data_IF_869469481006
#
_entry.id   IF_869469481006
#
_cell.length_a   1.000
_cell.length_b   1.000
_cell.length_c   1.000
_cell.angle_alpha   90.00
_cell.angle_beta   90.00
_cell.angle_gamma   90.00
#
_symmetry.space_group_name_H-M   'P 1'
#
loop_
_entity.id
_entity.type
_entity.pdbx_description
1 polymer ?
#
# COMPACT_ATOMS: atom_id res chain seq x y z
N UNK A 1 16.85 0.73 12.26
CA UNK A 1 16.31 1.16 11.35
C UNK A 1 16.51 0.80 9.90
N UNK A 2 15.43 0.50 9.26
CA UNK A 2 16.46 -0.27 7.62
C UNK A 2 17.20 0.86 6.98
N UNK A 3 18.45 0.84 6.21
CA UNK A 3 19.04 1.60 5.72
C UNK A 3 18.30 1.60 4.36
N UNK A 4 19.01 2.72 4.12
CA UNK A 4 18.03 3.37 2.84
C UNK A 4 18.79 2.89 1.51
N UNK A 5 18.67 3.20 0.62
CA UNK A 5 19.80 2.05 -1.00
C UNK A 5 20.51 3.43 -1.04
N UNK A 6 20.85 4.51 -0.95
CA UNK A 6 21.75 4.80 -0.49
C UNK A 6 22.97 4.61 0.11
N UNK A 7 22.26 4.53 1.20
CA UNK A 7 23.44 4.13 2.45
C UNK A 7 24.01 2.68 2.04
N UNK A 8 23.33 1.91 1.41
CA UNK A 8 23.77 -0.19 0.82
C UNK A 8 24.40 0.51 -0.05
N UNK A 9 24.81 1.71 -0.86
CA UNK A 9 25.15 1.44 -1.86
C UNK A 9 26.77 1.12 -2.18
N UNK A 10 27.79 1.69 -1.11
CA UNK A 10 28.94 1.59 -0.98
C UNK A 10 29.35 0.52 -0.42
N UNK A 11 28.89 0.16 1.05
CA UNK A 11 28.82 -1.44 1.15
C UNK A 11 29.18 -2.27 0.12
N UNK A 12 27.91 -2.99 -0.50
CA UNK A 12 27.88 -2.93 -1.95
C UNK A 12 28.94 -3.34 -2.67
N UNK A 13 29.17 -2.20 -2.98
CA UNK A 13 30.21 -1.86 -4.00
C UNK A 13 31.34 -2.34 -3.66
N UNK A 14 32.20 -1.89 -2.04
CA UNK A 14 32.94 -3.17 -1.31
C UNK A 14 32.83 -4.20 -1.17
N UNK A 15 31.67 -5.03 -1.29
CA UNK A 15 31.49 -6.20 -1.29
C UNK A 15 32.13 -6.89 -2.35
N UNK A 16 31.29 -6.48 -3.55
CA UNK A 16 31.73 -6.68 -4.88
C UNK A 16 33.22 -6.87 -5.12
N UNK A 17 33.59 -5.72 -4.60
CA UNK A 17 35.70 -5.46 -5.10
C UNK A 17 36.33 -6.59 -4.76
N UNK A 18 35.80 -6.87 -3.03
CA UNK A 18 36.77 -7.82 -2.34
C UNK A 18 36.47 -9.05 -3.38
N UNK A 19 35.24 -10.04 -4.06
CA UNK A 19 35.02 -10.67 -5.01
C UNK A 19 34.65 -10.93 -6.02
N UNK A 20 35.43 -9.78 -6.96
CA UNK A 20 35.35 -9.56 -8.51
C UNK A 20 34.02 -9.48 -8.81
N UNK A 21 33.33 -10.50 -8.27
CA UNK A 21 32.09 -10.66 -9.10
C UNK A 21 30.71 -11.19 -7.41
N UNK A 22 29.51 -10.98 -7.74
CA UNK A 22 28.66 -11.59 -6.77
C UNK A 22 27.01 -11.54 -7.08
N UNK A 23 26.79 -12.00 -6.80
CA UNK A 23 25.02 -12.10 -7.06
C UNK A 23 24.17 -11.58 -6.31
N UNK A 24 22.92 -11.25 -7.11
CA UNK A 24 22.06 -10.41 -6.13
C UNK A 24 22.00 -11.14 -4.72
N UNK A 25 21.65 -12.64 -4.77
CA UNK A 25 21.43 -13.09 -3.74
C UNK A 25 22.74 -12.67 -2.25
N UNK A 26 23.40 -13.26 -2.83
CA UNK A 26 24.96 -12.87 -1.79
C UNK A 26 24.96 -11.46 -1.11
N UNK A 27 24.65 -10.48 -2.34
CA UNK A 27 24.70 -9.33 -1.96
C UNK A 27 23.54 -9.15 -0.67
N UNK A 28 22.63 -9.46 -1.17
CA UNK A 28 21.42 -9.23 0.04
C UNK A 28 21.92 -10.23 1.38
N UNK A 29 22.46 -11.08 0.81
CA UNK A 29 23.15 -11.78 2.17
C UNK A 29 23.75 -10.77 3.46
N UNK A 30 24.65 -10.38 2.23
CA UNK A 30 25.81 -9.21 3.20
C UNK A 30 24.86 -8.56 3.74
N UNK A 31 24.75 -7.83 3.06
CA UNK A 31 23.02 -6.82 3.83
C UNK A 31 22.80 -6.43 5.22
N UNK A 32 21.97 -7.70 5.13
CA UNK A 32 21.81 -8.19 6.77
C UNK A 32 22.71 -8.39 7.25
N UNK A 33 23.75 -9.06 7.10
CA UNK A 33 25.25 -9.06 7.79
C UNK A 33 25.89 -7.71 8.06
N UNK A 34 25.84 -7.09 6.97
CA UNK A 34 26.76 -5.64 7.18
C UNK A 34 26.04 -4.81 8.53
N UNK A 35 24.56 -4.88 7.97
CA UNK A 35 23.92 -3.68 8.77
C UNK A 35 23.05 -4.12 10.46
N UNK A 36 23.24 -5.92 10.64
CA UNK A 36 22.96 -6.56 11.49
C UNK A 36 21.54 -6.31 11.90
N UNK A 37 20.63 -6.50 10.77
CA UNK A 37 18.91 -6.02 10.44
C UNK A 37 18.74 -7.51 11.28
N UNK A 38 17.19 -6.64 12.19
CA UNK A 38 16.89 -7.52 13.16
C UNK A 38 15.68 -8.53 12.07
N UNK A 39 15.17 -9.35 12.94
CA UNK A 39 13.93 -10.34 11.97
C UNK A 39 12.79 -9.25 11.83
N UNK A 40 12.42 -8.70 12.76
CA UNK A 40 11.09 -7.42 11.90
C UNK A 40 11.80 -6.38 10.73
N UNK A 41 12.53 -6.31 10.70
CA UNK A 41 13.46 -5.56 10.03
C UNK A 41 13.64 -6.29 8.43
N UNK A 42 13.81 -7.54 8.61
CA UNK A 42 13.74 -8.55 7.24
C UNK A 42 12.21 -8.85 6.94
N UNK A 43 11.67 -9.20 8.24
CA UNK A 43 10.34 -9.37 7.80
C UNK A 43 9.10 -8.09 7.13
N UNK A 44 9.75 -6.90 7.08
CA UNK A 44 9.19 -5.27 6.30
C UNK A 44 9.16 -5.76 5.35
N UNK A 45 7.95 -5.81 4.35
CA UNK A 45 7.46 -5.64 2.82
C UNK A 45 6.93 -4.42 2.44
N UNK A 46 7.49 -4.43 1.65
CA UNK A 46 6.66 -3.04 1.27
C UNK A 46 5.10 -3.27 0.18
N UNK A 47 4.56 -2.55 0.06
CA UNK A 47 3.37 -3.04 -0.24
C UNK A 47 3.18 -4.26 -1.95
N UNK A 48 4.13 -4.51 -2.28
CA UNK A 48 3.88 -5.17 -3.53
C UNK A 48 4.13 -6.73 -3.06
N UNK A 49 4.41 -6.68 -1.71
CA UNK A 49 4.72 -7.58 -1.02
C UNK A 49 6.66 -8.58 -1.15
N UNK A 50 7.14 -7.44 -1.62
CA UNK A 50 8.29 -7.99 -1.64
C UNK A 50 8.90 -7.70 -0.01
N UNK A 51 10.58 -8.31 -0.34
CA UNK A 51 10.96 -7.28 1.68
C UNK A 51 11.62 -6.10 1.29
N UNK A 52 11.49 -5.05 1.99
CA UNK A 52 12.26 -3.63 2.03
C UNK A 52 13.79 -3.75 1.82
N UNK A 53 14.01 -4.55 2.51
CA UNK A 53 16.02 -4.60 2.10
C UNK A 53 16.42 -4.96 0.78
N UNK A 54 15.51 -5.79 0.42
CA UNK A 54 15.89 -6.82 -1.45
C UNK A 54 15.18 -5.70 -2.05
N UNK A 55 14.08 -4.97 -1.82
CA UNK A 55 14.13 -3.70 -2.87
C UNK A 55 15.09 -2.68 -3.22
N UNK A 56 15.56 -2.79 -1.77
CA UNK A 56 16.58 -0.99 -1.63
C UNK A 56 17.81 -1.80 -1.97
N UNK A 57 18.20 -3.20 -1.83
CA UNK A 57 19.46 -3.57 -2.27
C UNK A 57 19.07 -4.02 -4.10
N UNK A 58 17.99 -4.00 -4.50
CA UNK A 58 17.68 -3.91 -5.90
C UNK A 58 18.05 -2.49 -6.59
N UNK A 59 17.63 -1.46 -6.21
CA UNK A 59 18.05 -0.01 -5.89
C UNK A 59 18.93 0.28 -6.11
N UNK A 60 19.93 -0.18 -4.65
CA UNK A 60 21.13 0.60 -4.83
C UNK A 60 22.30 -0.52 -6.06
N UNK A 61 21.78 -1.62 -6.32
CA UNK A 61 22.20 -2.48 -7.66
C UNK A 61 22.10 -1.66 -9.15
N UNK A 62 21.31 -1.17 -9.18
CA UNK A 62 20.74 -0.02 -10.75
C UNK A 62 21.56 1.11 -10.47
N UNK A 63 21.44 2.08 -9.32
CA UNK A 63 22.62 2.93 -9.21
C UNK A 63 23.54 2.72 -9.80
N UNK A 64 24.56 1.27 -9.44
CA UNK A 64 25.46 1.38 -9.15
C UNK A 64 26.05 0.92 -10.95
N UNK A 65 25.00 0.19 -11.15
CA UNK A 65 25.31 -0.04 -12.71
C UNK A 65 24.20 0.08 -13.69
N UNK A 66 23.06 0.18 -13.88
CA UNK A 66 21.82 0.02 -14.84
C UNK A 66 21.36 1.44 -15.52
N UNK A 67 21.03 2.83 -14.36
CA UNK A 67 20.49 3.61 -14.62
C UNK A 67 20.92 4.50 -16.25
N UNK A 68 20.31 5.08 -16.35
CA UNK A 68 20.94 6.10 -17.61
C UNK A 68 21.46 6.96 -17.43
N UNK A 69 21.80 7.36 -16.47
CA UNK A 69 22.52 8.39 -15.66
C UNK A 69 23.85 7.88 -15.90
N UNK A 70 23.96 6.36 -15.11
CA UNK A 70 25.25 6.09 -14.72
C UNK A 70 26.35 5.37 -16.03
N UNK A 71 24.84 4.24 -17.37
CA UNK A 71 25.71 4.52 -18.37
C UNK A 71 25.33 5.58 -19.25
N UNK A 72 25.07 6.72 -19.55
CA UNK A 72 25.86 7.57 -20.18
C UNK A 72 27.22 8.40 -20.03
N UNK A 73 27.70 7.86 -18.89
CA UNK A 73 29.21 7.82 -18.65
C UNK A 73 29.52 6.29 -18.58
N UNK A 74 29.76 5.83 -19.43
CA UNK A 74 30.46 4.19 -19.32
C UNK A 74 31.61 4.03 -18.63
N UNK A 75 32.57 5.37 -18.52
CA UNK A 75 33.63 5.64 -17.74
C UNK A 75 33.68 5.47 -16.41
N UNK A 76 32.67 5.68 -15.73
CA UNK A 76 32.25 6.50 -14.50
C UNK A 76 31.32 5.14 -14.05
N UNK A 77 30.97 3.84 -14.39
CA UNK A 77 30.11 2.98 -13.89
C UNK A 77 31.06 1.96 -12.97
N UNK A 78 30.24 2.11 -11.63
CA UNK A 78 31.11 1.89 -10.91
C UNK A 78 31.18 -0.17 -10.72
N UNK A 79 29.78 -0.43 -11.10
CA UNK A 79 29.59 -2.06 -11.47
C UNK A 79 29.10 -2.42 -13.00
N UNK A 80 29.44 -3.52 -13.45
CA UNK A 80 28.78 -4.27 -14.69
C UNK A 80 27.50 -5.26 -14.27
N UNK A 81 26.66 -5.49 -14.73
CA UNK A 81 25.81 -6.41 -15.19
C UNK A 81 26.23 -7.46 -16.11
N UNK A 82 26.95 -8.81 -15.60
CA UNK A 82 27.47 -9.26 -16.17
C UNK A 82 26.60 -11.11 -16.41
N UNK A 83 25.38 -11.11 -15.48
CA UNK A 83 24.55 -12.36 -16.24
C UNK A 83 23.06 -12.35 -15.46
N UNK A 84 22.55 -12.84 -15.12
CA UNK A 84 20.87 -12.80 -14.55
C UNK A 84 21.43 -12.61 -12.89
N UNK A 85 20.85 -11.00 -12.73
CA UNK A 85 21.42 -10.83 -11.29
C UNK A 85 22.67 -10.82 -10.51
N UNK A 86 23.63 -10.78 -11.84
CA UNK A 86 25.13 -10.91 -11.63
C UNK A 86 25.90 -9.86 -11.80
N UNK A 87 26.68 -9.19 -11.07
CA UNK A 87 27.49 -8.20 -10.89
C UNK A 87 28.69 -8.10 -10.71
N UNK A 88 29.85 -7.44 -11.64
CA UNK A 88 30.90 -7.67 -11.66
C UNK A 88 31.97 -5.93 -11.20
N UNK A 89 32.51 -6.06 -10.76
CA UNK A 89 33.25 -4.78 -10.35
C UNK A 89 34.66 -4.14 -12.12
N UNK A 90 33.98 -2.94 -12.34
CA UNK A 90 34.34 -2.13 -12.73
C UNK A 90 36.08 -1.29 -12.43
N UNK A 91 37.05 -1.27 -13.22
CA UNK A 91 38.23 -0.76 -12.82
C UNK A 91 37.96 0.27 -12.34
N UNK A 92 36.99 1.65 -13.09
CA UNK A 92 36.33 2.26 -12.18
C UNK A 92 36.12 2.20 -10.22
N UNK A 93 35.23 1.55 -10.70
CA UNK A 93 34.78 0.91 -8.84
C UNK A 93 35.23 0.38 -8.41
N UNK A 94 37.12 -0.49 -8.48
CA UNK A 94 38.31 -0.47 -7.79
C UNK A 94 38.52 0.71 -7.45
N UNK A 95 38.57 1.74 -8.10
CA UNK A 95 39.51 3.04 -7.81
C UNK A 95 38.56 3.79 -6.74
N UNK A 96 37.24 3.90 -6.99
CA UNK A 96 36.35 4.18 -5.85
C UNK A 96 36.54 3.90 -4.14
N UNK A 97 36.96 2.41 -4.53
CA UNK A 97 36.83 1.90 -3.15
C UNK A 97 38.35 1.46 -2.27
N UNK A 98 39.37 2.16 -3.72
CA UNK A 98 40.93 1.58 -3.27
C UNK A 98 41.71 2.68 -2.06
N UNK A 99 40.61 3.93 -2.20
CA UNK A 99 41.27 5.53 -1.23
C UNK A 99 41.17 5.27 -0.21
N UNK A 100 41.84 5.63 0.74
CA UNK A 100 41.65 6.15 2.56
C UNK A 100 40.34 6.97 2.22
N UNK A 101 39.90 7.89 1.11
CA UNK A 101 38.79 8.16 1.37
C UNK A 101 37.58 8.51 0.39
N UNK A 102 37.39 7.17 0.56
CA UNK A 102 36.59 6.07 -0.14
C UNK A 102 35.58 6.59 -0.19
N UNK A 103 35.07 7.45 1.33
CA UNK A 103 33.38 7.77 1.21
C UNK A 103 33.23 9.42 0.85
N UNK A 104 33.82 10.04 0.79
CA UNK A 104 34.33 11.19 -0.18
C UNK A 104 34.26 11.01 -1.65
N UNK A 105 35.14 10.23 -2.09
CA UNK A 105 35.39 10.01 -3.46
C UNK A 105 33.75 9.65 -3.75
N UNK A 106 33.36 8.61 -3.23
CA UNK A 106 31.92 7.78 -3.76
C UNK A 106 30.56 8.66 -3.91
N UNK A 107 30.79 9.54 -2.64
CA UNK A 107 29.72 10.83 -2.63
C UNK A 107 30.25 12.04 -3.96
N UNK A 108 31.10 12.52 -4.18
CA UNK A 108 31.77 13.31 -5.52
C UNK A 108 31.68 12.62 -6.43
N UNK A 109 31.60 11.50 -6.32
CA UNK A 109 30.88 10.58 -7.89
C UNK A 109 29.30 10.17 -7.95
N UNK A 110 28.30 10.34 -6.68
CA UNK A 110 27.23 10.07 -6.96
C UNK A 110 27.17 11.58 -7.08
N UNK A 111 27.11 12.61 -6.72
CA UNK A 111 26.92 14.35 -7.10
C UNK A 111 27.25 14.36 -8.25
N UNK A 112 28.20 13.50 -8.86
CA UNK A 112 28.41 14.19 -10.33
C UNK A 112 27.78 13.51 -11.31
N UNK A 113 26.72 12.22 -11.06
CA UNK A 113 26.12 11.38 -11.68
C UNK A 113 24.95 11.69 -11.72
N UNK A 114 24.53 12.63 -9.97
CA UNK A 114 23.20 13.14 -9.70
C UNK A 114 23.01 14.06 -9.46
N UNK A 115 23.80 15.13 -9.83
CA UNK A 115 23.54 16.83 -9.06
C UNK A 115 21.72 17.30 -9.90
N UNK A 116 21.74 16.78 -11.06
CA UNK A 116 20.89 17.76 -11.72
C UNK A 116 19.18 17.46 -11.11
N UNK A 117 19.12 16.49 -10.39
CA UNK A 117 17.69 15.98 -9.97
C UNK A 117 17.65 16.64 -8.25
N UNK A 118 18.55 16.92 -7.78
CA UNK A 118 19.07 17.87 -6.24
C UNK A 118 17.88 19.01 -6.34
N UNK A 119 17.45 19.58 -7.06
CA UNK A 119 17.19 21.10 -6.37
C UNK A 119 15.47 20.81 -6.40
N UNK A 120 14.99 19.98 -4.93
CA UNK A 120 13.77 20.42 -4.30
C UNK A 120 13.69 19.27 -3.74
N UNK A 121 13.69 17.60 -4.17
CA UNK A 121 13.43 16.53 -3.20
C UNK A 121 14.21 15.81 -1.88
N UNK A 122 15.40 16.89 -1.38
CA UNK A 122 16.52 16.21 -0.74
C UNK A 122 16.17 15.60 0.74
N UNK A 123 14.73 15.70 1.54
CA UNK A 123 14.44 14.90 2.20
C UNK A 123 13.76 13.79 2.45
N UNK A 124 12.70 13.42 1.65
CA UNK A 124 12.01 12.22 0.87
C UNK A 124 12.68 11.23 0.23
N UNK A 125 13.45 11.48 -1.00
CA UNK A 125 13.74 11.16 -1.71
C UNK A 125 15.52 10.32 -1.36
N UNK A 126 15.69 10.44 0.05
CA UNK A 126 16.58 9.77 0.21
C UNK A 126 16.68 8.52 1.44
N UNK A 127 15.27 8.05 1.66
CA UNK A 127 14.77 7.00 2.66
C UNK A 127 13.86 6.39 1.24
N UNK A 128 12.99 6.50 0.43
CA UNK A 128 12.00 5.89 -0.33
C UNK A 128 12.99 5.85 -1.40
N UNK A 129 12.41 4.42 -2.04
CA UNK A 129 12.33 4.04 -3.29
C UNK A 129 11.60 4.55 -4.60
N UNK A 130 11.88 4.37 -5.81
CA UNK A 130 11.13 5.22 -7.10
C UNK A 130 9.75 4.39 -6.74
N UNK A 131 9.80 3.25 -6.39
CA UNK A 131 8.31 2.32 -6.18
C UNK A 131 7.89 2.62 -5.17
N UNK A 132 8.60 2.74 -3.89
CA UNK A 132 7.82 3.70 -2.66
C UNK A 132 7.20 5.41 -2.80
N UNK A 133 8.07 5.66 -3.86
CA UNK A 133 6.97 7.15 -4.00
C UNK A 133 6.22 7.03 -5.14
N UNK A 134 6.01 6.10 -5.84
CA UNK A 134 4.84 5.90 -6.52
C UNK A 134 3.66 5.25 -5.85
N UNK A 135 3.79 4.22 -5.02
CA UNK A 135 2.96 3.45 -3.83
C UNK A 135 2.51 4.50 -3.14
N UNK A 136 3.19 6.00 -2.47
CA UNK A 136 2.68 7.20 -1.69
C UNK A 136 1.96 7.44 -2.32
N UNK A 137 2.67 8.27 -3.38
CA UNK A 137 1.19 8.95 -4.46
C UNK A 137 -0.07 8.15 -4.76
N UNK A 138 0.43 7.26 -5.16
CA UNK A 138 -1.35 6.70 -5.51
C UNK A 138 -1.83 6.12 -4.18
N UNK A 139 -1.09 5.74 -3.05
CA UNK A 139 -2.13 6.11 -1.67
C UNK A 139 -2.69 7.69 -1.52
N UNK A 140 -1.81 8.36 -1.52
CA UNK A 140 -2.25 10.20 -1.42
C UNK A 140 -3.53 10.60 -2.99
N UNK A 141 -3.44 9.96 -3.71
CA UNK A 141 -4.50 9.98 -4.38
C UNK A 141 -5.89 9.52 -4.61
N UNK A 142 -5.94 8.17 -3.82
CA UNK A 142 -6.49 6.98 -3.06
C UNK A 142 -7.62 7.80 -1.98
N UNK A 143 -6.53 8.48 -0.94
CA UNK A 143 -7.06 9.02 0.09
C UNK A 143 -7.99 10.50 -0.16
N UNK A 144 -7.54 11.12 -1.02
CA UNK A 144 -8.26 12.18 -1.93
C UNK A 144 -9.26 11.66 -2.17
N UNK A 145 -8.99 10.67 -3.80
CA UNK A 145 -10.43 10.55 -4.05
C UNK A 145 -11.59 10.34 -3.50
N UNK A 146 -11.75 9.16 -2.00
CA UNK A 146 -11.90 8.61 -1.20
C UNK A 146 -13.00 9.87 -0.73
N UNK A 147 -11.84 10.79 -0.33
CA UNK A 147 -12.60 12.06 0.32
C UNK A 147 -13.53 13.16 -0.61
N UNK A 148 -12.81 12.61 -1.41
CA UNK A 148 -13.90 13.78 -2.58
C UNK A 148 -15.28 12.89 -3.02
N UNK A 149 -15.50 11.60 -2.75
CA UNK A 149 -16.63 10.80 -3.15
C UNK A 149 -17.10 10.79 -2.05
N UNK A 150 -16.81 10.51 -0.55
CA UNK A 150 -17.57 10.78 0.69
C UNK A 150 -18.21 12.29 0.74
N UNK A 151 -17.64 12.89 0.58
CA UNK A 151 -17.82 14.48 0.81
C UNK A 151 -19.31 14.56 -0.35
N UNK A 152 -18.95 14.27 -1.72
CA UNK A 152 -20.29 14.28 -2.59
C UNK A 152 -21.25 13.71 -2.14
N UNK A 153 -21.54 12.47 -1.15
CA UNK A 153 -22.48 11.84 -0.86
C UNK A 153 -22.73 12.60 0.56
N UNK A 154 -22.43 12.91 0.92
CA UNK A 154 -22.89 13.62 2.12
C UNK A 154 -23.40 14.97 1.89
N UNK A 155 -23.09 15.50 0.62
CA UNK A 155 -23.49 16.96 0.36
C UNK A 155 -25.08 16.66 -0.50
N UNK A 156 -25.31 15.11 -0.61
CA UNK A 156 -26.43 14.59 -1.41
C UNK A 156 -27.85 14.53 -0.44
N UNK A 157 -29.01 14.31 -0.13
CA UNK A 157 -29.87 14.09 0.35
C UNK A 157 -30.19 12.55 0.84
N UNK A 158 -30.52 12.53 2.32
CA UNK A 158 -30.18 11.01 2.67
C UNK A 158 -30.79 9.98 1.86
N UNK A 159 -31.83 10.13 1.35
CA UNK A 159 -32.21 8.67 0.11
C UNK A 159 -31.28 8.89 -0.58
N UNK A 160 -30.62 9.25 -1.13
CA UNK A 160 -28.99 9.04 -2.45
C UNK A 160 -28.56 7.84 -1.62
N UNK A 161 -28.69 8.17 -0.58
CA UNK A 161 -27.27 7.30 0.27
C UNK A 161 -28.00 5.91 0.11
N UNK A 162 -29.11 5.49 0.47
CA UNK A 162 -29.93 4.47 0.45
C UNK A 162 -29.81 4.14 -1.12
N UNK A 163 -30.00 5.15 -2.11
CA UNK A 163 -30.22 4.66 -3.49
C UNK A 163 -29.03 4.19 -3.62
N UNK A 164 -27.79 4.98 -3.72
CA UNK A 164 -26.06 4.65 -3.91
C UNK A 164 -26.09 3.13 -3.43
N UNK A 165 -26.42 3.06 -2.28
CA UNK A 165 -25.84 1.41 -1.40
C UNK A 165 -26.90 0.62 -2.28
N UNK A 166 -28.02 0.31 -2.10
CA UNK A 166 -28.63 -0.21 -3.41
C UNK A 166 -27.94 -0.44 -4.41
N UNK A 167 -27.86 0.75 -5.60
CA UNK A 167 -27.49 0.37 -6.68
C UNK A 167 -26.17 -0.11 -6.71
N UNK A 168 -25.51 -0.52 -5.51
CA UNK A 168 -23.44 -0.44 -5.80
C UNK A 168 -23.54 -2.04 -5.18
N UNK A 169 -25.02 -2.83 -4.33
CA UNK A 169 -24.50 -4.14 -4.35
C UNK A 169 -25.27 -4.83 -5.53
N UNK A 170 -26.44 -4.25 -6.15
CA UNK A 170 -26.96 -4.42 -7.76
C UNK A 170 -25.68 -5.00 -8.63
N UNK A 171 -24.81 -3.65 -8.61
CA UNK A 171 -23.51 -3.59 -9.59
C UNK A 171 -22.48 -4.60 -9.13
N UNK A 172 -22.64 -4.83 -8.01
CA UNK A 172 -21.68 -6.19 -7.65
C UNK A 172 -21.90 -7.30 -7.88
N UNK A 173 -23.33 -7.08 -8.36
CA UNK A 173 -24.26 -8.80 -9.01
C UNK A 173 -24.85 -9.27 -7.60
N UNK A 174 -25.19 -8.85 -6.85
CA UNK A 174 -25.67 -9.21 -5.13
C UNK A 174 -27.55 -9.52 -5.72
N UNK A 175 -27.81 -9.48 -6.99
CA UNK A 175 -29.26 -9.66 -7.02
C UNK A 175 -29.97 -8.10 -7.63
N UNK A 176 -31.29 -8.13 -7.47
CA UNK A 176 -31.77 -7.10 -7.86
C UNK A 176 -33.00 -5.92 -6.76
N UNK A 177 -32.01 -5.00 -6.81
CA UNK A 177 -32.32 -4.00 -5.73
C UNK A 177 -33.52 -3.17 -5.78
N UNK A 178 -34.48 -2.95 -4.51
CA UNK A 178 -35.52 -2.02 -4.41
C UNK A 178 -35.02 -1.67 -2.84
N UNK A 179 -35.67 -0.04 -2.86
CA UNK A 179 -35.28 0.94 -1.86
C UNK A 179 -37.03 0.39 -1.21
N UNK A 180 -37.05 0.56 -0.06
CA UNK A 180 -38.23 0.57 1.03
C UNK A 180 -39.32 2.06 0.88
N UNK A 181 -39.76 2.33 1.19
CA UNK A 181 -40.87 3.36 1.54
C UNK A 181 -40.53 3.76 3.04
N UNK A 182 -40.62 4.82 2.80
CA UNK A 182 -40.64 5.89 4.69
C UNK A 182 -41.58 5.12 5.37
N UNK A 183 -41.45 4.31 6.29
CA UNK A 183 -42.22 3.45 7.00
C UNK A 183 -41.96 2.87 8.37
N UNK A 184 -42.49 2.39 9.21
CA UNK A 184 -41.86 1.58 10.67
C UNK A 184 -41.91 0.57 10.25
N UNK A 185 -40.58 0.21 8.73
CA UNK A 185 -40.55 -0.89 8.45
C UNK A 185 -38.69 -1.14 9.37
N UNK A 186 -38.67 -0.89 10.60
CA UNK A 186 -38.01 -1.22 12.03
C UNK A 186 -36.52 -0.57 11.63
N UNK A 187 -36.15 0.08 10.56
CA UNK A 187 -35.08 0.90 10.13
C UNK A 187 -34.47 0.11 8.55
N UNK A 188 -35.18 -0.79 7.75
CA UNK A 188 -34.92 -0.96 6.73
C UNK A 188 -34.64 0.06 5.57
N UNK A 189 -34.14 0.24 4.91
CA UNK A 189 -33.80 1.19 3.67
C UNK A 189 -33.47 0.69 2.07
N UNK A 190 -33.32 -0.56 2.12
CA UNK A 190 -33.71 -1.30 1.01
C UNK A 190 -33.43 -3.03 1.29
N UNK A 191 -33.64 -3.34 -0.13
CA UNK A 191 -33.81 -4.88 -0.17
C UNK A 191 -33.51 -5.48 -1.79
N UNK A 192 -32.30 -6.07 -1.35
CA UNK A 192 -31.35 -7.08 -2.51
C UNK A 192 -32.26 -8.41 -2.51
N UNK A 193 -33.16 -8.71 -3.95
CA UNK A 193 -33.78 -10.17 -3.86
C UNK A 193 -32.62 -10.50 -4.48
N UNK A 194 -32.03 -11.88 -4.00
CA UNK A 194 -30.93 -12.75 -4.50
C UNK A 194 -31.40 -13.83 -5.86
N UNK A 195 -32.46 -13.71 -5.44
CA UNK A 195 -33.17 -14.75 -6.61
C UNK A 195 -34.30 -14.13 -7.32
N UNK A 196 -34.65 -14.50 -8.28
CA UNK A 196 -36.23 -14.11 -9.20
C UNK A 196 -37.45 -14.31 -8.57
N UNK A 197 -37.46 -15.42 -7.60
CA UNK A 197 -39.06 -15.66 -7.16
C UNK A 197 -38.67 -15.27 -6.14
N UNK A 198 -37.83 -13.99 -5.33
CA UNK A 198 -37.77 -13.45 -4.39
C UNK A 198 -37.67 -14.23 -2.72
N UNK A 199 -37.16 -15.70 -3.45
CA UNK A 199 -37.27 -16.47 -2.38
C UNK A 199 -36.30 -16.17 -0.89
N UNK A 200 -34.92 -15.92 -1.18
CA UNK A 200 -33.56 -15.20 -0.72
C UNK A 200 -33.75 -13.80 -1.29
N UNK A 201 -33.58 -13.14 0.29
CA UNK A 201 -33.14 -11.66 0.55
C UNK A 201 -32.27 -11.02 1.35
N UNK A 202 -31.64 -10.10 0.68
CA UNK A 202 -30.71 -9.58 1.36
C UNK A 202 -31.10 -7.85 2.31
N UNK A 203 -31.41 -7.77 3.49
CA UNK A 203 -31.73 -6.25 4.13
C UNK A 203 -30.66 -5.59 4.23
N UNK A 204 -30.99 -4.39 3.73
CA UNK A 204 -30.23 -3.37 3.83
C UNK A 204 -30.61 -2.25 4.79
N UNK A 205 -29.45 -1.73 5.76
CA UNK A 205 -29.99 -0.66 6.10
C UNK A 205 -28.71 0.20 6.24
N UNK A 206 -28.94 1.43 5.33
CA UNK A 206 -27.68 2.51 4.94
C UNK A 206 -28.17 3.99 5.78
N UNK A 207 -27.05 4.35 6.82
CA UNK A 207 -27.44 5.32 7.88
C UNK A 207 -26.19 6.41 7.43
N UNK A 208 -26.50 7.84 6.48
CA UNK A 208 -25.56 8.66 6.62
C UNK A 208 -25.30 9.44 7.54
N UNK A 209 -23.88 9.70 8.41
CA UNK A 209 -23.79 10.24 9.63
C UNK A 209 -22.77 11.53 8.95
N UNK A 210 -22.86 12.46 9.52
CA UNK A 210 -21.91 13.53 9.36
C UNK A 210 -20.27 13.25 10.07
N UNK A 211 -19.75 13.87 9.84
CA UNK A 211 -18.12 13.70 10.51
C UNK A 211 -18.01 13.39 12.15
N UNK A 212 -17.53 12.01 12.31
CA UNK A 212 -17.32 11.94 14.57
C UNK A 212 -18.41 11.82 14.91
N UNK A 213 -19.02 10.96 13.90
CA UNK A 213 -20.18 10.52 14.68
C UNK A 213 -19.99 8.49 14.70
N UNK A 214 -20.04 8.17 15.21
CA UNK A 214 -19.53 6.41 15.40
C UNK A 214 -20.99 5.64 15.48
N UNK A 215 -21.29 4.65 14.76
CA UNK A 215 -22.08 3.83 15.16
C UNK A 215 -22.09 2.31 16.66
N UNK A 216 -23.09 2.78 17.58
CA UNK A 216 -22.68 1.91 18.77
C UNK A 216 -23.52 0.67 18.09
N UNK A 217 -23.57 -0.40 19.37
CA UNK A 217 -24.15 -1.68 19.35
C UNK A 217 -25.42 -1.21 19.77
N UNK A 218 -26.30 -0.49 19.93
CA UNK A 218 -27.64 -0.29 19.68
C UNK A 218 -28.26 -0.49 18.45
N UNK A 219 -27.55 0.21 17.64
CA UNK A 219 -27.84 0.69 16.18
C UNK A 219 -27.68 -0.92 15.35
N UNK A 220 -26.67 -1.62 15.51
CA UNK A 220 -26.20 -3.09 15.04
C UNK A 220 -27.52 -3.34 15.58
N UNK A 221 -27.60 -3.69 16.73
CA UNK A 221 -28.63 -4.63 17.48
C UNK A 221 -30.38 -4.22 16.94
N UNK A 222 -30.55 -3.23 16.99
CA UNK A 222 -31.85 -2.58 16.25
C UNK A 222 -32.08 -3.45 14.97
N UNK A 223 -31.08 -3.17 14.17
CA UNK A 223 -31.22 -4.07 12.87
C UNK A 223 -31.35 -5.25 12.79
N UNK A 224 -30.68 -5.69 13.85
CA UNK A 224 -30.92 -7.57 13.74
C UNK A 224 -32.20 -7.70 14.47
N UNK A 225 -32.44 -7.04 15.49
CA UNK A 225 -33.52 -6.98 15.61
C UNK A 225 -35.00 -7.10 14.32
N UNK A 226 -35.35 -5.94 13.72
CA UNK A 226 -35.84 -5.86 12.28
C UNK A 226 -36.08 -6.76 11.55
N UNK A 227 -34.65 -7.36 11.47
CA UNK A 227 -34.44 -8.87 10.37
C UNK A 227 -34.91 -10.26 11.03
N UNK A 228 -35.08 -9.66 12.45
CA UNK A 228 -35.19 -11.73 12.95
C UNK A 228 -36.36 -12.23 12.71
N UNK A 229 -37.28 -11.75 12.18
CA UNK A 229 -38.76 -11.86 12.26
C UNK A 229 -38.88 -11.64 10.58
N UNK A 230 -38.01 -11.42 9.78
CA UNK A 230 -38.13 -11.55 8.00
C UNK A 230 -37.79 -13.30 7.68
N UNK A 231 -38.64 -13.63 6.39
CA UNK A 231 -38.11 -14.96 5.98
C UNK A 231 -36.68 -15.80 5.67
N UNK A 232 -35.84 -14.50 5.47
CA UNK A 232 -34.38 -14.31 5.44
C UNK A 232 -33.65 -13.82 6.54
N UNK A 233 -32.58 -14.54 7.29
CA UNK A 233 -31.48 -13.12 8.20
C UNK A 233 -30.51 -12.92 7.65
N UNK A 234 -30.18 -12.80 6.69
CA UNK A 234 -28.81 -11.61 5.66
C UNK A 234 -29.37 -10.21 5.45
N UNK A 235 -28.47 -9.75 6.19
CA UNK A 235 -28.71 -7.90 6.19
C UNK A 235 -26.86 -7.68 6.07
N UNK A 236 -27.69 -6.18 5.36
CA UNK A 236 -25.71 -5.56 5.34
C UNK A 236 -26.03 -3.78 6.06
N UNK A 237 -25.58 -3.81 6.93
CA UNK A 237 -25.37 -2.44 7.61
C UNK A 237 -24.28 -1.96 6.97
N UNK A 238 -24.57 -0.62 6.32
CA UNK A 238 -23.41 0.62 5.51
C UNK A 238 -23.57 2.16 6.23
N UNK A 239 -22.72 2.55 6.20
CA UNK A 239 -22.70 3.89 6.74
C UNK A 239 -21.55 4.47 6.14
N UNK A 240 -21.68 5.87 6.53
CA UNK A 240 -20.56 6.92 6.00
C UNK A 240 -19.60 7.46 7.67
N UNK A 241 -20.01 6.70 8.63
CA UNK A 241 -19.60 6.40 9.90
C UNK A 241 -18.05 5.53 10.22
N UNK A 242 -17.44 5.19 11.45
CA UNK A 242 -16.91 4.65 11.97
C UNK A 242 -18.03 3.69 13.21
N UNK A 243 -17.58 2.07 12.71
CA UNK A 243 -18.20 1.73 14.02
C UNK A 243 -17.04 1.44 15.12
N UNK A 244 -17.80 1.53 16.33
CA UNK A 244 -17.03 1.18 17.44
C UNK A 244 -16.31 -0.19 17.70
N UNK A 245 -15.50 -0.60 18.78
CA UNK A 245 -15.41 -2.37 18.61
C UNK A 245 -16.52 -2.88 19.25
N UNK A 246 -17.43 -1.59 19.66
CA UNK A 246 -18.20 -3.18 20.40
C UNK A 246 -19.14 -3.53 19.65
N UNK A 247 -19.49 -2.45 18.57
CA UNK A 247 -20.60 -2.80 17.44
C UNK A 247 -20.24 -4.09 16.98
N UNK A 248 -18.42 -3.41 16.29
CA UNK A 248 -18.04 -4.76 15.63
C UNK A 248 -17.72 -6.10 15.94
N UNK A 249 -17.69 -6.06 17.55
CA UNK A 249 -17.93 -7.28 18.20
C UNK A 249 -18.82 -8.23 18.08
N UNK A 250 -20.18 -7.11 18.35
CA UNK A 250 -21.83 -7.70 18.90
C UNK A 250 -22.13 -8.31 17.31
N UNK A 251 -21.59 -7.46 16.13
CA UNK A 251 -21.97 -8.13 14.62
C UNK A 251 -21.29 -9.53 14.17
N UNK A 252 -20.18 -9.77 15.02
CA UNK A 252 -19.80 -10.89 14.50
C UNK A 252 -19.93 -11.89 15.25
N UNK A 253 -20.24 -11.87 16.60
CA UNK A 253 -20.78 -12.51 17.41
C UNK A 253 -22.56 -13.32 16.95
N UNK A 254 -23.13 -12.66 16.24
CA UNK A 254 -24.17 -12.86 15.60
C UNK A 254 -24.10 -13.61 14.02
N UNK A 255 -22.65 -13.28 13.29
CA UNK A 255 -22.41 -13.97 12.27
C UNK A 255 -22.86 -14.89 11.82
N UNK A 256 -23.61 -15.87 11.47
CA UNK A 256 -23.79 -17.32 10.82
C UNK A 256 -23.51 -17.18 9.57
N UNK A 257 -22.13 -17.82 9.70
CA UNK A 257 -21.57 -18.55 8.12
C UNK A 257 -22.51 -19.87 8.18
#
# INVERSE_FOLDING_TARGET
MLPSYKDMMLPILEFVAQRKEANRAEISKFIIEYFKLSDDEILQKIKSGTFTYISRTGWALSYLATTAQVKSKPEKVPLQKVGRSLFAITNFGKELVSSKDKKSKFLSWYDEIYKQEISQEEKEATENTPDDNIDEALCKIKEELKSEILSSILEKEPRFFEYLVTKLLEKMNYGAGNLTNKGPDGGIDGIIDEDELGLSKIYIQAKRYKDGSNIRRPEIQQFIGAISNKNTKKGVFITTAKFTKEAENFAKDNQKF
#
